data_IF_906748844194
#
_entry.id   IF_906748844194
#
_cell.length_a   1.000
_cell.length_b   1.000
_cell.length_c   1.000
_cell.angle_alpha   90.00
_cell.angle_beta   90.00
_cell.angle_gamma   90.00
#
_symmetry.space_group_name_H-M   'P 1'
#
loop_
_entity.id
_entity.type
_entity.pdbx_description
1 polymer ?
#
# COMPACT_ATOMS: atom_id res chain seq x y z
N UNK A 1 -16.56 -21.13 -3.61
CA UNK A 1 -16.32 -19.81 -3.41
C UNK A 1 -15.92 -19.13 -4.91
N UNK A 2 -17.19 -17.87 -4.63
CA UNK A 2 -16.88 -17.11 -5.71
C UNK A 2 -16.13 -15.94 -5.16
N UNK A 3 -14.80 -16.00 -5.83
CA UNK A 3 -14.01 -14.72 -5.61
C UNK A 3 -14.31 -13.23 -6.35
N UNK A 4 -14.74 -13.47 -7.43
CA UNK A 4 -15.39 -12.07 -8.14
C UNK A 4 -16.37 -11.45 -6.95
N UNK A 5 -17.69 -12.33 -6.20
CA UNK A 5 -18.45 -11.92 -5.35
C UNK A 5 -17.61 -11.10 -4.29
N UNK A 6 -16.56 -11.65 -3.91
CA UNK A 6 -15.59 -11.75 -2.93
C UNK A 6 -14.90 -10.16 -3.07
N UNK A 7 -14.29 -9.41 -4.29
CA UNK A 7 -13.50 -8.31 -4.87
C UNK A 7 -14.93 -7.85 -4.67
N UNK A 8 -16.05 -7.88 -5.29
CA UNK A 8 -17.27 -6.72 -5.25
C UNK A 8 -17.69 -6.15 -3.61
N UNK A 9 -17.40 -7.38 -2.87
CA UNK A 9 -17.94 -6.84 -1.39
C UNK A 9 -16.86 -5.94 -1.00
N UNK A 10 -15.18 -6.58 -1.05
CA UNK A 10 -14.16 -5.38 -0.75
C UNK A 10 -14.02 -4.12 -1.30
N UNK A 11 -14.72 -3.48 -2.70
CA UNK A 11 -14.82 -2.64 -2.80
C UNK A 11 -16.22 -1.70 -2.06
N UNK A 12 -17.01 -1.99 -1.51
CA UNK A 12 -18.10 -1.50 -0.84
C UNK A 12 -17.18 -0.81 0.75
N UNK A 13 -17.43 0.61 0.63
CA UNK A 13 -16.51 1.08 2.18
C UNK A 13 -17.05 0.22 3.30
N UNK A 14 -16.36 0.39 4.14
CA UNK A 14 -16.02 -0.22 5.69
C UNK A 14 -17.21 0.13 6.13
N UNK A 15 -17.70 1.27 6.36
CA UNK A 15 -18.73 2.00 7.35
C UNK A 15 -20.22 0.83 6.55
N UNK A 16 -20.34 0.83 5.27
CA UNK A 16 -21.40 0.61 4.81
C UNK A 16 -21.69 -0.86 4.81
N UNK A 17 -20.23 -1.92 4.86
CA UNK A 17 -20.75 -3.04 5.40
C UNK A 17 -20.70 -3.61 6.59
N UNK A 18 -20.04 -2.72 7.57
CA UNK A 18 -19.72 -3.22 8.72
C UNK A 18 -21.27 -2.37 9.69
N UNK A 19 -21.84 -1.50 8.89
CA UNK A 19 -23.33 -1.11 9.45
C UNK A 19 -24.68 -2.61 8.19
N UNK A 20 -24.17 -2.79 7.23
CA UNK A 20 -25.03 -3.57 6.87
C UNK A 20 -24.68 -5.65 7.30
N UNK A 21 -25.67 -5.93 8.20
CA UNK A 21 -25.69 -7.66 8.83
C UNK A 21 -25.34 -8.41 8.10
N UNK A 22 -26.46 -8.10 6.50
CA UNK A 22 -25.83 -9.41 5.39
C UNK A 22 -24.61 -9.08 4.50
N UNK A 23 -24.23 -8.58 4.42
CA UNK A 23 -22.72 -7.80 3.80
C UNK A 23 -21.79 -8.72 4.76
N UNK A 24 -22.23 -8.60 5.92
CA UNK A 24 -20.82 -8.53 7.01
C UNK A 24 -20.88 -10.04 7.25
N UNK A 25 -21.86 -10.76 7.48
CA UNK A 25 -21.69 -11.60 7.23
C UNK A 25 -21.37 -12.66 5.91
N UNK A 26 -21.74 -12.31 5.18
CA UNK A 26 -21.08 -12.74 3.90
C UNK A 26 -20.00 -12.22 3.60
N UNK A 27 -19.16 -11.61 3.94
CA UNK A 27 -17.42 -11.13 4.07
C UNK A 27 -17.02 -12.05 4.88
N UNK A 28 -17.62 -12.28 6.17
CA UNK A 28 -17.23 -13.20 7.23
C UNK A 28 -17.33 -14.87 7.20
N UNK A 29 -17.87 -15.25 5.98
CA UNK A 29 -18.62 -16.57 5.27
C UNK A 29 -16.93 -16.66 4.60
N UNK A 30 -16.71 -15.59 3.71
CA UNK A 30 -15.44 -15.76 3.17
C UNK A 30 -14.26 -16.10 3.42
N UNK A 31 -13.82 -15.07 4.84
CA UNK A 31 -12.84 -15.33 5.63
C UNK A 31 -12.67 -16.39 5.98
N UNK A 32 -13.67 -16.88 6.59
CA UNK A 32 -13.55 -18.40 7.05
C UNK A 32 -13.35 -19.83 6.16
N UNK A 33 -13.86 -19.84 5.02
CA UNK A 33 -13.47 -20.22 3.60
C UNK A 33 -12.23 -20.12 2.70
N UNK A 34 -11.61 -18.82 3.17
CA UNK A 34 -10.26 -18.41 2.62
C UNK A 34 -9.18 -18.90 3.78
N UNK A 35 -9.52 -19.07 4.89
CA UNK A 35 -7.90 -19.36 5.75
C UNK A 35 -8.38 -20.71 6.56
N UNK A 36 -9.71 -21.31 6.30
CA UNK A 36 -9.95 -22.59 6.70
C UNK A 36 -10.45 -22.28 8.26
N UNK A 37 -10.74 -21.32 9.17
CA UNK A 37 -10.80 -20.55 10.30
C UNK A 37 -12.17 -20.70 10.95
N UNK A 38 -12.44 -20.98 12.05
CA UNK A 38 -14.02 -20.42 12.45
C UNK A 38 -14.06 -19.10 12.64
N UNK A 39 -14.85 -18.22 12.46
CA UNK A 39 -15.37 -17.08 12.74
C UNK A 39 -16.42 -16.71 14.29
N UNK A 40 -15.87 -15.40 14.83
CA UNK A 40 -17.07 -15.56 16.12
C UNK A 40 -18.22 -14.19 14.97
N UNK A 41 -19.25 -14.52 14.76
CA UNK A 41 -19.86 -13.45 14.03
C UNK A 41 -20.84 -12.15 15.45
N UNK A 42 -20.45 -12.62 16.65
CA UNK A 42 -21.27 -12.33 17.69
C UNK A 42 -20.21 -11.59 18.26
N UNK A 43 -18.90 -11.09 18.39
CA UNK A 43 -18.21 -10.64 18.98
C UNK A 43 -17.88 -9.12 18.23
N UNK A 44 -18.18 -8.39 19.52
CA UNK A 44 -17.88 -6.88 18.86
C UNK A 44 -16.25 -6.92 18.56
N UNK A 45 -15.98 -6.41 17.26
CA UNK A 45 -14.80 -6.13 16.67
C UNK A 45 -13.83 -6.89 15.81
N UNK A 46 -14.28 -8.25 15.43
CA UNK A 46 -14.13 -8.99 15.19
C UNK A 46 -14.06 -8.75 13.55
N UNK A 47 -15.11 -8.28 13.37
CA UNK A 47 -14.92 -8.09 11.36
C UNK A 47 -14.59 -7.37 10.88
N UNK A 48 -13.42 -5.91 11.64
CA UNK A 48 -12.89 -5.58 10.91
C UNK A 48 -11.49 -6.34 11.09
N UNK A 49 -11.23 -6.86 12.18
CA UNK A 49 -10.14 -7.75 11.68
C UNK A 49 -9.90 -8.55 10.36
N UNK A 50 -10.96 -9.26 10.56
CA UNK A 50 -11.13 -10.34 9.63
C UNK A 50 -11.45 -9.37 7.76
N UNK A 51 -11.89 -8.45 7.81
CA UNK A 51 -11.79 -7.95 6.44
C UNK A 51 -10.40 -7.13 6.54
N UNK A 52 -9.86 -6.66 7.30
CA UNK A 52 -8.30 -6.45 7.03
C UNK A 52 -7.18 -7.14 6.20
N UNK A 53 -7.51 -8.49 7.39
CA UNK A 53 -6.80 -9.94 7.28
C UNK A 53 -7.03 -10.23 5.29
N UNK A 54 -8.23 -10.20 4.97
CA UNK A 54 -8.67 -10.33 3.75
C UNK A 54 -7.92 -9.35 2.64
N UNK A 55 -8.18 -8.11 2.38
CA UNK A 55 -7.44 -7.28 2.04
C UNK A 55 -5.78 -7.57 1.98
N UNK A 56 -5.48 -7.80 3.33
CA UNK A 56 -3.57 -8.01 3.47
C UNK A 56 -3.17 -9.64 2.60
N UNK A 57 -4.21 -10.47 2.30
CA UNK A 57 -3.73 -11.68 1.98
C UNK A 57 -3.98 -11.44 0.26
N UNK A 58 -4.24 -10.25 -0.17
CA UNK A 58 -3.93 -10.03 -1.51
C UNK A 58 -5.06 -11.08 -2.61
N UNK A 59 -5.95 -10.90 -1.72
CA UNK A 59 -7.30 -11.47 -2.62
C UNK A 59 -8.20 -9.77 -3.49
N UNK A 60 -7.57 -8.68 -2.94
CA UNK A 60 -8.05 -7.31 -3.70
C UNK A 60 -7.39 -7.04 -4.53
N UNK A 61 -6.05 -7.58 -5.31
CA UNK A 61 -5.20 -7.00 -6.35
C UNK A 61 -6.41 -6.81 -7.72
N UNK A 62 -7.38 -6.58 -7.81
CA UNK A 62 -7.99 -5.83 -8.56
C UNK A 62 -9.19 -5.01 -7.92
N UNK A 63 -8.97 -4.58 -7.13
CA UNK A 63 -9.89 -3.54 -6.56
C UNK A 63 -8.81 -2.34 -6.21
N UNK A 64 -9.28 -1.19 -6.98
CA UNK A 64 -8.66 -0.19 -6.68
C UNK A 64 -8.52 0.31 -5.70
N UNK A 65 -7.14 0.47 -5.09
CA UNK A 65 -6.36 1.35 -3.97
C UNK A 65 -7.54 2.15 -3.31
N UNK A 66 -7.95 1.93 -2.34
CA UNK A 66 -8.98 2.57 -1.87
C UNK A 66 -8.21 4.36 -1.34
N UNK A 67 -7.93 4.84 -2.19
CA UNK A 67 -7.66 6.36 -2.34
C UNK A 67 -7.59 7.47 -0.87
N UNK A 68 -6.41 6.70 0.07
CA UNK A 68 -6.27 7.96 0.85
C UNK A 68 -4.91 7.06 1.75
N UNK A 69 -3.71 6.12 1.15
CA UNK A 69 -2.66 5.81 1.31
C UNK A 69 -2.21 5.79 0.31
N UNK A 70 -1.02 7.09 -0.43
CA UNK A 70 -0.11 7.34 -1.17
C UNK A 70 -0.09 6.03 -1.90
N UNK A 71 -0.59 6.18 -3.00
CA UNK A 71 -0.03 6.10 -4.87
C UNK A 71 1.36 5.81 -4.73
N UNK A 72 2.20 5.17 -4.30
CA UNK A 72 3.79 5.73 -4.25
C UNK A 72 3.79 5.18 -5.58
N UNK A 73 4.42 6.84 -6.05
CA UNK A 73 4.65 6.76 -7.36
C UNK A 73 6.10 6.46 -8.07
N UNK A 74 7.08 6.38 -6.93
CA UNK A 74 8.18 5.01 -6.97
C UNK A 74 7.76 4.17 -7.31
N UNK A 75 9.12 3.38 -7.79
CA UNK A 75 8.97 1.86 -7.45
C UNK A 75 10.66 1.63 -7.96
N UNK A 76 11.42 1.16 -7.18
CA UNK A 76 12.71 0.53 -7.01
C UNK A 76 12.39 -1.07 -8.33
N UNK A 77 13.58 -1.05 -9.19
CA UNK A 77 13.55 -2.27 -9.55
C UNK A 77 14.21 -3.25 -8.92
N UNK A 78 13.55 -4.48 -9.49
CA UNK A 78 13.71 -5.96 -8.80
C UNK A 78 15.48 -6.14 -9.19
N UNK A 79 16.22 -5.48 -10.51
CA UNK A 79 17.07 -6.63 -10.41
C UNK A 79 18.79 -6.00 -10.37
N UNK A 80 18.22 -4.62 -8.83
CA UNK A 80 19.77 -4.08 -8.55
C UNK A 80 20.61 -5.15 -7.82
N UNK A 81 20.31 -6.25 -7.54
CA UNK A 81 21.73 -7.20 -7.07
C UNK A 81 21.23 -6.85 -5.76
N UNK A 82 20.88 -5.75 -4.66
CA UNK A 82 20.83 -5.83 -3.44
C UNK A 82 19.86 -5.55 -2.72
N UNK A 83 19.96 -5.74 -1.71
CA UNK A 83 18.48 -5.74 -0.48
C UNK A 83 18.11 -4.33 -0.12
N UNK A 84 19.30 -3.50 0.05
CA UNK A 84 19.05 -1.96 0.76
C UNK A 84 20.40 -1.06 -0.09
N UNK A 85 20.01 0.09 0.11
CA UNK A 85 21.23 0.96 -0.41
C UNK A 85 20.92 2.10 0.36
N UNK A 86 22.29 2.38 0.94
CA UNK A 86 22.63 3.69 2.21
C UNK A 86 22.80 4.50 1.77
N UNK A 87 22.37 5.71 2.12
CA UNK A 87 22.99 6.97 1.72
C UNK A 87 23.61 7.60 3.16
N UNK A 88 23.69 9.24 3.06
CA UNK A 88 24.90 9.64 4.04
C UNK A 88 24.17 10.07 4.87
N UNK A 89 22.86 10.27 5.38
CA UNK A 89 22.34 10.26 6.71
C UNK A 89 22.04 8.95 7.22
N UNK A 90 22.28 8.66 7.15
CA UNK A 90 21.96 6.68 8.16
C UNK A 90 20.67 6.29 7.24
N UNK A 91 19.88 6.92 6.54
CA UNK A 91 18.22 6.14 5.87
C UNK A 91 18.88 5.69 4.56
N UNK A 92 18.38 4.55 4.23
CA UNK A 92 18.13 3.51 3.31
C UNK A 92 16.97 3.35 2.93
N UNK A 93 16.65 3.18 1.34
CA UNK A 93 15.97 2.37 0.28
C UNK A 93 16.03 1.20 0.31
N UNK A 94 14.46 0.19 0.29
CA UNK A 94 15.05 -0.82 -0.36
C UNK A 94 13.23 -0.88 -0.87
N UNK A 95 13.47 -2.24 -1.59
CA UNK A 95 11.96 -2.70 -2.75
C UNK A 95 10.50 -2.38 -1.67
N UNK A 96 10.85 -2.99 -0.54
CA UNK A 96 9.33 -2.97 0.81
C UNK A 96 9.66 -1.47 1.57
N UNK A 97 10.76 -0.57 1.94
CA UNK A 97 10.88 0.62 1.87
C UNK A 97 11.16 2.04 0.53
N UNK A 98 10.43 2.60 -0.06
CA UNK A 98 10.64 3.09 -1.05
C UNK A 98 9.36 3.86 -1.35
N UNK A 99 8.44 4.80 0.10
CA UNK A 99 7.72 5.45 -0.37
C UNK A 99 8.19 6.71 -1.07
N UNK A 100 7.35 7.61 -1.20
CA UNK A 100 7.78 8.79 -2.35
C UNK A 100 8.59 9.82 -1.92
N UNK A 101 8.08 10.53 -0.04
CA UNK A 101 9.39 10.99 0.41
C UNK A 101 10.79 10.29 0.78
N UNK A 102 11.18 9.03 0.53
CA UNK A 102 12.21 7.71 0.80
C UNK A 102 13.09 8.09 -0.99
N UNK A 103 11.99 7.55 -1.91
CA UNK A 103 12.58 7.94 -2.95
C UNK A 103 13.01 9.07 -3.41
N UNK A 104 12.59 10.23 -3.14
CA UNK A 104 12.85 11.99 -3.46
C UNK A 104 13.95 11.83 -2.87
N UNK A 105 14.10 12.03 -1.34
CA UNK A 105 15.74 12.24 -0.53
C UNK A 105 16.20 11.18 -1.14
N UNK A 106 16.14 9.96 -2.14
CA UNK A 106 17.21 9.26 -2.32
C UNK A 106 17.81 9.99 -3.85
N UNK A 107 16.73 10.85 -4.41
CA UNK A 107 17.05 11.12 -6.05
C UNK A 107 17.74 12.62 -5.95
N UNK A 108 17.11 13.40 -4.99
CA UNK A 108 18.21 14.55 -4.31
C UNK A 108 19.65 14.30 -4.18
N UNK A 109 19.95 13.63 -2.79
CA UNK A 109 21.35 12.88 -3.11
C UNK A 109 22.16 12.87 -4.03
N UNK A 110 21.08 12.33 -5.47
CA UNK A 110 21.86 12.23 -6.90
C UNK A 110 20.85 11.61 -7.64
N UNK A 111 20.16 12.80 -8.80
CA UNK A 111 19.14 12.37 -9.75
C UNK A 111 19.72 10.90 -10.60
N UNK A 112 20.79 10.97 -11.03
CA UNK A 112 21.17 9.77 -11.85
C UNK A 112 20.41 8.49 -11.48
N UNK A 113 20.19 8.33 -10.17
CA UNK A 113 19.91 7.06 -9.24
C UNK A 113 18.09 7.05 -9.78
N UNK A 114 18.02 7.79 -10.60
CA UNK A 114 16.22 7.92 -11.27
C UNK A 114 16.67 6.51 -11.99
N UNK A 115 17.96 5.98 -12.66
CA UNK A 115 17.84 4.42 -13.82
C UNK A 115 17.73 3.33 -12.79
N UNK A 116 17.33 3.74 -11.41
CA UNK A 116 17.28 2.26 -10.27
C UNK A 116 15.79 1.97 -9.78
N UNK A 117 15.06 3.24 -10.58
CA UNK A 117 13.59 3.00 -10.47
C UNK A 117 12.94 2.58 -11.83
N UNK A 118 11.86 1.38 -11.63
CA UNK A 118 11.10 1.21 -12.77
C UNK A 118 9.80 1.75 -13.22
N UNK A 119 9.29 2.72 -11.82
CA UNK A 119 7.89 3.42 -12.00
C UNK A 119 8.79 4.82 -11.47
N UNK A 120 8.25 5.90 -11.90
CA UNK A 120 8.72 7.27 -11.12
C UNK A 120 6.82 8.00 -12.06
N UNK A 121 7.15 9.06 -11.05
CA UNK A 121 6.17 10.00 -11.86
C UNK A 121 6.64 11.19 -13.12
N UNK A 122 5.98 11.50 -14.24
CA UNK A 122 7.22 12.25 -15.28
C UNK A 122 7.47 13.81 -14.34
N UNK A 123 6.83 14.43 -13.53
CA UNK A 123 7.41 15.48 -12.67
C UNK A 123 8.51 15.05 -11.34
N UNK A 124 8.80 14.07 -11.49
CA UNK A 124 9.86 13.59 -10.68
C UNK A 124 11.03 14.61 -10.22
N UNK A 125 11.51 15.25 -11.45
CA UNK A 125 12.47 16.43 -11.48
C UNK A 125 12.15 17.86 -10.71
N UNK A 126 10.70 17.96 -10.49
CA UNK A 126 9.68 19.12 -10.13
C UNK A 126 10.08 18.78 -8.50
N UNK A 127 9.95 17.96 -8.28
CA UNK A 127 9.22 17.04 -6.81
C UNK A 127 10.70 17.05 -5.85
N UNK A 128 11.82 16.80 -6.72
CA UNK A 128 13.55 16.94 -5.86
C UNK A 128 13.99 18.19 -5.63
N UNK A 129 13.31 19.12 -7.14
CA UNK A 129 14.17 20.60 -6.96
C UNK A 129 13.05 21.10 -6.06
N UNK A 130 11.89 21.16 -5.46
CA UNK A 130 11.20 22.09 -4.64
C UNK A 130 11.51 21.67 -3.31
N UNK A 131 12.13 20.63 -2.93
CA UNK A 131 12.69 20.47 -1.36
C UNK A 131 13.71 21.01 -1.15
N UNK A 132 14.38 21.66 -2.00
CA UNK A 132 15.86 22.60 -1.66
C UNK A 132 15.24 24.05 -0.53
N UNK A 133 14.04 24.66 -1.06
CA UNK A 133 13.41 25.61 -0.69
C UNK A 133 12.95 25.66 0.52
N UNK A 134 13.35 24.91 1.41
CA UNK A 134 12.59 24.83 3.04
C UNK A 134 13.82 25.06 4.25
N UNK A 135 15.36 25.12 3.60
CA UNK A 135 15.99 25.64 4.29
C UNK A 135 17.10 26.80 4.12
N UNK A 136 16.13 27.88 3.66
CA UNK A 136 16.96 29.03 3.98
C UNK A 136 15.94 30.28 4.20
N UNK A 137 15.86 30.45 5.93
CA UNK A 137 15.29 31.46 7.13
C UNK A 137 16.38 31.00 8.00
N UNK A 138 17.85 31.33 8.03
CA UNK A 138 18.03 32.02 9.32
C UNK A 138 17.92 33.42 9.64
#
# INVERSE_FOLDING_TARGET
MNIDRLKELLQIPFDELSSNAKLKNEVTDFYKVVFNVKVCTSCKDKFSEYYKKLIDSGITKDVEVLDNEIANNFKLRNDLGVSKITFDNGQFISQNECDDDVAIGFLQANPNRISMFEKYPENWKELIENNETENEYE
#
